data_IF_151966580247
#
_entry.id   IF_151966580247
#
_cell.length_a   1.000
_cell.length_b   1.000
_cell.length_c   1.000
_cell.angle_alpha   90.00
_cell.angle_beta   90.00
_cell.angle_gamma   90.00
#
_symmetry.space_group_name_H-M   'P 1'
#
loop_
_entity.id
_entity.type
_entity.pdbx_description
1 polymer ?
#
# COMPACT_ATOMS: atom_id res chain seq x y z
N UNK A 1 -16.85 -0.15 -12.85
CA UNK A 1 -15.75 0.46 -13.14
C UNK A 1 -14.89 0.42 -11.92
N UNK A 2 -13.75 -0.42 -11.99
CA UNK A 2 -12.79 0.11 -10.84
C UNK A 2 -12.51 1.20 -10.15
N UNK A 3 -12.43 1.40 -9.00
CA UNK A 3 -12.25 2.80 -8.12
C UNK A 3 -10.97 2.76 -7.17
N UNK A 4 -10.60 3.89 -6.80
CA UNK A 4 -9.51 3.64 -6.28
C UNK A 4 -9.88 3.11 -4.56
N UNK A 5 -10.83 2.90 -4.19
CA UNK A 5 -11.01 2.26 -3.05
C UNK A 5 -11.40 0.79 -3.18
N UNK A 6 -11.80 0.31 -4.70
CA UNK A 6 -11.53 -1.28 -4.79
C UNK A 6 -10.08 -1.81 -4.50
N UNK A 7 -9.14 -0.60 -5.30
CA UNK A 7 -7.50 -1.00 -5.49
C UNK A 7 -7.15 -0.76 -3.70
N UNK A 8 -7.12 0.06 -3.66
CA UNK A 8 -7.03 -0.05 -1.41
C UNK A 8 -7.49 -1.23 -1.00
N UNK A 9 -8.85 -1.67 -1.04
CA UNK A 9 -9.66 -2.89 -0.66
C UNK A 9 -8.43 -4.25 -0.55
N UNK A 10 -8.46 -4.06 -2.32
CA UNK A 10 -7.23 -5.44 -2.49
C UNK A 10 -5.39 -5.64 -1.88
N UNK A 11 -5.09 -4.04 -1.66
CA UNK A 11 -3.92 -4.06 -1.16
C UNK A 11 -4.34 -4.62 0.37
N UNK A 12 -5.25 -3.80 1.30
CA UNK A 12 -5.61 -4.43 2.48
C UNK A 12 -5.68 -6.12 2.67
N UNK A 13 -6.68 -6.47 1.99
CA UNK A 13 -6.47 -7.98 1.53
C UNK A 13 -5.18 -8.73 1.74
N UNK A 14 -4.43 -8.46 0.36
CA UNK A 14 -3.09 -8.83 0.59
C UNK A 14 -2.17 -8.66 1.81
N UNK A 15 -2.12 -7.10 2.39
CA UNK A 15 -1.47 -6.99 3.98
C UNK A 15 -2.49 -7.73 4.69
N UNK A 16 -3.14 -7.88 4.63
CA UNK A 16 -3.93 -9.22 5.80
C UNK A 16 -3.52 -10.32 5.52
N UNK A 17 -3.39 -11.33 5.06
CA UNK A 17 -3.17 -12.27 4.18
C UNK A 17 -1.93 -12.37 4.79
N UNK A 18 -1.21 -11.69 3.82
CA UNK A 18 0.60 -12.23 4.11
C UNK A 18 1.22 -11.18 5.45
N UNK A 19 0.40 -10.82 6.04
CA UNK A 19 1.16 -9.44 7.05
C UNK A 19 2.38 -8.59 7.03
N UNK A 20 2.34 -8.67 5.73
CA UNK A 20 3.50 -7.80 4.78
C UNK A 20 3.30 -7.39 3.55
N UNK A 21 3.16 -6.36 2.73
CA UNK A 21 2.83 -6.04 1.71
C UNK A 21 4.31 -5.37 0.66
N UNK A 22 5.01 -5.75 0.01
CA UNK A 22 5.92 -4.58 -0.70
C UNK A 22 5.12 -4.32 -1.71
N UNK A 23 6.04 -2.58 -1.53
CA UNK A 23 5.18 -1.22 -2.48
C UNK A 23 5.65 -2.31 -4.05
N UNK A 24 6.96 -2.43 -4.28
CA UNK A 24 7.00 -3.19 -5.78
C UNK A 24 6.39 -3.95 -6.00
N UNK A 25 5.83 -5.19 -5.30
CA UNK A 25 4.93 -6.00 -5.51
C UNK A 25 3.57 -5.80 -5.35
N UNK A 26 2.91 -4.92 -4.82
CA UNK A 26 1.91 -4.26 -4.81
C UNK A 26 1.90 -3.55 -6.10
N UNK A 27 3.08 -2.37 -6.75
CA UNK A 27 2.43 -1.70 -7.95
C UNK A 27 2.30 -2.24 -9.13
N UNK A 28 3.38 -3.57 -9.32
CA UNK A 28 3.19 -4.61 -10.44
C UNK A 28 1.73 -5.40 -10.49
N UNK A 29 1.44 -5.75 -9.14
CA UNK A 29 -0.11 -6.18 -9.12
C UNK A 29 -1.29 -5.70 -9.74
N UNK A 30 -1.13 -4.23 -9.16
CA UNK A 30 -1.73 -3.23 -9.28
C UNK A 30 -2.61 -3.12 -10.67
N UNK A 31 -0.64 -2.86 -11.67
CA UNK A 31 -0.81 -2.42 -12.71
C UNK A 31 -1.17 -3.46 -13.69
N UNK A 32 -1.37 -4.56 -13.11
CA UNK A 32 -1.07 -6.10 -13.86
C UNK A 32 -3.64 -5.96 -14.04
N UNK A 33 -3.81 -5.97 -12.55
CA UNK A 33 -5.19 -6.60 -12.36
C UNK A 33 -5.88 -5.62 -12.93
N UNK A 34 -5.88 -3.75 -12.43
CA UNK A 34 -6.74 -2.71 -12.00
C UNK A 34 -6.28 -2.01 -13.92
N UNK A 35 -4.92 -2.08 -14.07
CA UNK A 35 -4.21 -1.02 -15.13
C UNK A 35 -3.60 -0.49 -15.08
N UNK A 36 -3.16 0.55 -15.87
CA UNK A 36 -2.22 1.87 -15.40
C UNK A 36 -2.68 3.15 -15.17
N UNK A 37 -3.86 3.11 -14.57
CA UNK A 37 -4.74 4.39 -14.07
C UNK A 37 -4.43 4.44 -12.93
N UNK A 38 -4.25 3.45 -11.88
CA UNK A 38 -3.51 3.65 -10.64
C UNK A 38 -2.68 3.47 -9.97
N UNK A 39 -1.63 3.44 -11.24
CA UNK A 39 -0.14 3.48 -11.12
C UNK A 39 0.37 4.73 -12.05
N UNK A 40 1.63 5.31 -11.46
CA UNK A 40 1.97 6.25 -12.51
C UNK A 40 3.63 6.35 -12.86
N UNK A 41 4.41 6.54 -13.42
CA UNK A 41 5.73 6.56 -13.19
C UNK A 41 6.67 7.96 -12.51
N UNK A 42 6.65 7.87 -11.87
CA UNK A 42 7.77 8.78 -10.79
C UNK A 42 8.50 9.60 -11.91
N UNK A 43 9.22 10.79 -10.92
CA UNK A 43 10.20 11.61 -12.10
C UNK A 43 11.76 10.82 -11.84
N UNK A 44 11.99 9.66 -10.94
CA UNK A 44 12.91 9.00 -11.60
C UNK A 44 12.83 7.73 -12.19
N UNK A 45 11.68 7.47 -13.12
CA UNK A 45 11.45 6.31 -14.18
C UNK A 45 10.49 5.07 -13.56
N UNK A 46 10.68 5.63 -12.00
CA UNK A 46 10.01 4.20 -11.25
C UNK A 46 8.56 3.87 -11.26
N UNK A 47 8.06 2.78 -11.21
CA UNK A 47 6.28 2.86 -11.35
C UNK A 47 6.20 2.85 -9.92
N UNK A 48 5.16 3.63 -9.66
CA UNK A 48 4.23 4.02 -8.07
C UNK A 48 2.89 3.74 -7.99
N UNK A 49 2.51 3.55 -7.00
CA UNK A 49 1.07 3.59 -6.87
C UNK A 49 0.66 5.14 -6.74
N UNK A 50 -0.40 4.82 -7.39
CA UNK A 50 -1.52 6.51 -7.51
C UNK A 50 -1.34 6.54 -6.18
N UNK A 51 -1.70 8.04 -5.90
CA UNK A 51 -1.77 8.84 -4.54
C UNK A 51 -3.07 8.97 -4.33
N UNK A 52 -4.09 8.94 -5.01
CA UNK A 52 -5.29 8.61 -4.94
C UNK A 52 -5.80 6.94 -4.29
N UNK A 53 -5.37 5.74 -4.23
CA UNK A 53 -5.62 4.79 -3.93
C UNK A 53 -4.87 4.88 -2.68
N UNK A 54 -3.53 5.41 -2.45
CA UNK A 54 -2.55 5.17 -1.50
C UNK A 54 -3.02 6.14 -0.09
N UNK A 55 -3.90 7.21 -0.82
CA UNK A 55 -5.16 7.76 0.46
C UNK A 55 -6.18 7.12 0.70
N UNK A 56 -6.63 6.18 -0.15
CA UNK A 56 -7.80 5.50 0.50
C UNK A 56 -7.58 3.93 1.24
N UNK A 57 -5.95 3.71 0.81
CA UNK A 57 -5.79 2.48 0.98
C UNK A 57 -5.00 3.01 2.80
N UNK A 58 -4.97 4.01 3.40
CA UNK A 58 -4.35 4.86 4.45
C UNK A 58 -5.32 4.70 4.97
N UNK A 59 -6.66 5.31 4.85
CA UNK A 59 -7.87 4.95 6.15
C UNK A 59 -8.41 3.89 6.08
N UNK A 60 -8.15 2.61 5.43
CA UNK A 60 -8.32 1.74 6.15
C UNK A 60 -7.55 0.96 6.88
N UNK A 61 -6.31 1.17 6.95
CA UNK A 61 -5.37 0.61 7.58
C UNK A 61 -4.65 1.04 8.79
N UNK A 62 -4.85 2.61 8.72
CA UNK A 62 -4.95 3.96 10.09
C UNK A 62 -4.83 2.77 11.52
N UNK A 63 -3.78 2.71 12.57
CA UNK A 63 -3.98 2.55 13.26
C UNK A 63 -3.60 0.99 13.34
N UNK A 64 -3.45 0.32 12.33
CA UNK A 64 -3.57 -0.95 11.82
C UNK A 64 -2.13 -1.60 11.55
N UNK A 65 -1.86 -0.55 10.52
CA UNK A 65 -0.34 -0.93 9.02
C UNK A 65 0.68 -0.02 9.51
N UNK A 66 1.83 -0.18 9.20
CA UNK A 66 2.89 1.19 9.11
C UNK A 66 3.69 0.67 7.86
N UNK A 67 4.10 1.67 7.19
CA UNK A 67 4.77 1.50 6.18
C UNK A 67 6.42 1.86 6.68
N UNK A 68 7.18 0.80 6.79
CA UNK A 68 8.65 0.54 6.88
C UNK A 68 9.20 1.14 5.94
N UNK A 69 10.38 1.94 5.95
CA UNK A 69 10.89 3.12 5.19
C UNK A 69 12.02 1.96 4.55
N UNK A 70 12.79 0.97 5.17
CA UNK A 70 14.34 0.16 4.82
C UNK A 70 13.29 -0.68 3.64
N UNK A 71 12.32 -1.55 4.22
CA UNK A 71 11.76 -2.72 3.93
C UNK A 71 10.81 -2.31 1.85
N UNK A 72 10.28 -0.51 1.96
CA UNK A 72 9.66 -0.46 1.30
C UNK A 72 8.57 -1.26 1.31
N UNK A 73 7.79 -1.32 2.40
CA UNK A 73 6.77 -2.32 2.39
C UNK A 73 5.83 -1.65 4.05
N UNK A 74 4.06 -2.21 3.46
CA UNK A 74 3.59 -2.06 4.57
C UNK A 74 3.35 -3.31 5.62
N UNK A 75 3.49 -2.84 7.20
CA UNK A 75 3.14 -4.20 7.68
C UNK A 75 2.04 -3.82 8.76
N UNK A 76 1.86 -5.15 9.21
CA UNK A 76 0.86 -4.89 10.47
C UNK A 76 1.75 -4.60 11.46
N UNK A 77 1.06 -3.80 12.46
CA UNK A 77 1.36 -3.63 14.05
C UNK A 77 1.30 -4.76 14.80
N UNK A 78 2.55 -4.84 15.22
CA UNK A 78 2.71 -6.02 16.26
C UNK A 78 2.09 -5.73 17.39
N UNK A 79 1.23 -6.93 18.16
CA UNK A 79 -0.26 -7.08 19.21
C UNK A 79 -0.02 -5.82 20.15
N UNK A 80 1.69 -6.24 20.45
CA UNK A 80 2.27 -5.14 21.71
C UNK A 80 2.98 -3.54 21.24
N UNK A 81 3.06 -3.08 19.98
CA UNK A 81 3.71 -2.35 19.43
C UNK A 81 2.48 -0.80 19.13
N UNK A 82 3.04 0.08 19.87
CA UNK A 82 2.50 1.32 20.04
C UNK A 82 2.51 2.03 18.20
N UNK A 83 1.03 2.11 17.96
CA UNK A 83 1.02 2.78 16.71
C UNK A 83 1.59 4.43 17.50
N UNK A 84 2.79 5.05 16.32
CA UNK A 84 3.44 5.89 16.20
C UNK A 84 3.08 7.11 15.21
N UNK A 85 2.49 6.84 14.72
CA UNK A 85 2.48 6.86 13.02
C UNK A 85 2.24 6.68 11.99
N UNK A 86 2.14 7.00 10.91
CA UNK A 86 1.92 5.82 9.33
C UNK A 86 3.25 5.63 9.25
N UNK A 87 4.69 5.61 9.43
CA UNK A 87 5.84 5.25 9.23
C UNK A 87 6.87 4.74 10.36
N UNK A 88 7.69 3.79 10.10
CA UNK A 88 8.99 4.02 10.45
C UNK A 88 10.58 3.53 9.77
N UNK A 89 11.16 3.47 10.59
CA UNK A 89 12.27 3.56 10.04
C UNK A 89 12.77 2.21 9.15
#
# INVERSE_FOLDING_TARGET
MTTEIDVANWMKEQLDKLGRLYQEQAVYSIAKLFGKTFVYQNDNGNLAISKSVLKEFRKLTEGNAIWERSDKSWRKLYPNEQYKGRQVE
#
